data_IF_982175237156
#
_entry.id   IF_982175237156
#
_cell.length_a   1.000
_cell.length_b   1.000
_cell.length_c   1.000
_cell.angle_alpha   90.00
_cell.angle_beta   90.00
_cell.angle_gamma   90.00
#
_symmetry.space_group_name_H-M   'P 1'
#
loop_
_entity.id
_entity.type
_entity.pdbx_description
1 polymer ?
#
# COMPACT_ATOMS: atom_id res chain seq x y z
N UNK A 1 -11.46 17.40 -11.34
CA UNK A 1 -11.37 16.67 -12.46
C UNK A 1 -10.06 16.28 -13.59
N UNK A 2 -9.68 17.00 -14.44
CA UNK A 2 -8.74 16.46 -15.21
C UNK A 2 -6.87 15.94 -14.23
N UNK A 3 -7.07 15.68 -13.32
CA UNK A 3 -5.67 15.39 -12.77
C UNK A 3 -6.05 13.77 -12.35
N UNK A 4 -7.27 13.36 -11.96
CA UNK A 4 -7.40 12.28 -11.77
C UNK A 4 -7.46 11.35 -12.81
N UNK A 5 -8.28 11.61 -13.86
CA UNK A 5 -8.30 10.89 -15.29
C UNK A 5 -6.72 10.97 -15.69
N UNK A 6 -6.07 11.71 -15.99
CA UNK A 6 -4.67 11.61 -16.23
C UNK A 6 -4.07 10.29 -15.57
N UNK A 7 -4.13 10.28 -14.68
CA UNK A 7 -3.62 8.86 -13.52
C UNK A 7 -4.34 7.58 -14.60
N UNK A 8 -5.43 7.92 -14.75
CA UNK A 8 -6.66 6.56 -15.48
C UNK A 8 -6.00 6.43 -17.08
N UNK A 9 -5.65 7.12 -17.57
CA UNK A 9 -5.29 6.84 -18.94
C UNK A 9 -3.80 6.53 -19.04
N UNK A 10 -3.50 4.68 -18.66
CA UNK A 10 -2.73 3.96 -19.40
C UNK A 10 -3.35 2.87 -20.21
N UNK A 11 -3.55 3.08 -21.66
CA UNK A 11 -4.11 1.84 -22.40
C UNK A 11 -2.48 1.04 -22.48
N UNK A 12 -2.12 0.17 -21.97
CA UNK A 12 -0.54 -0.60 -22.25
C UNK A 12 -1.17 -2.00 -23.21
N UNK A 13 -0.38 -1.93 -23.98
CA UNK A 13 -0.15 -3.34 -24.60
C UNK A 13 0.66 -4.14 -23.93
N UNK A 14 0.03 -5.30 -23.65
CA UNK A 14 0.35 -6.36 -22.86
C UNK A 14 1.81 -6.88 -22.42
N UNK A 15 2.93 -6.69 -23.34
CA UNK A 15 4.15 -7.00 -22.82
C UNK A 15 5.12 -5.27 -21.61
N UNK A 16 4.31 -4.46 -21.98
CA UNK A 16 5.11 -3.09 -21.23
C UNK A 16 4.16 -3.28 -20.00
N UNK A 17 2.68 -3.88 -19.48
CA UNK A 17 1.90 -4.19 -18.53
C UNK A 17 2.78 -5.25 -17.70
N UNK A 18 3.68 -6.05 -18.39
CA UNK A 18 4.52 -7.25 -17.69
C UNK A 18 5.78 -6.73 -17.03
N UNK A 19 6.29 -5.54 -18.21
CA UNK A 19 7.58 -5.20 -17.66
C UNK A 19 7.31 -4.06 -16.18
N UNK A 20 6.13 -3.60 -16.30
CA UNK A 20 5.89 -2.45 -15.35
C UNK A 20 5.31 -3.37 -14.35
N UNK A 21 4.42 -4.19 -14.64
CA UNK A 21 4.33 -5.14 -12.92
C UNK A 21 5.50 -5.62 -12.49
N UNK A 22 6.36 -6.58 -12.87
CA UNK A 22 7.36 -6.67 -12.84
C UNK A 22 8.37 -6.10 -11.94
N UNK A 23 8.43 -4.95 -12.21
CA UNK A 23 9.34 -4.21 -11.67
C UNK A 23 8.33 -3.84 -10.58
N UNK A 24 7.16 -3.35 -10.14
CA UNK A 24 6.63 -2.73 -8.82
C UNK A 24 6.70 -4.43 -8.10
N UNK A 25 6.22 -5.59 -8.67
CA UNK A 25 6.95 -6.90 -8.03
C UNK A 25 7.93 -6.44 -6.98
N UNK A 26 9.43 -6.36 -7.72
CA UNK A 26 10.38 -5.93 -7.20
C UNK A 26 10.72 -4.67 -6.48
N UNK A 27 9.84 -3.80 -6.30
CA UNK A 27 10.03 -2.81 -5.33
C UNK A 27 8.73 -3.29 -3.91
N UNK A 28 8.57 -3.86 -4.15
CA UNK A 28 7.51 -4.59 -2.61
C UNK A 28 6.19 -3.73 -2.88
N UNK A 29 5.85 -3.05 -4.58
CA UNK A 29 4.21 -2.61 -4.46
C UNK A 29 3.08 -3.21 -5.14
N UNK A 30 3.60 -4.59 -4.85
CA UNK A 30 1.84 -5.18 -5.12
C UNK A 30 1.74 -6.00 -4.01
N UNK A 31 0.76 -6.37 -4.03
CA UNK A 31 0.24 -7.75 -3.07
C UNK A 31 -0.44 -9.25 -4.29
N UNK A 32 0.23 -10.09 -3.79
CA UNK A 32 -0.67 -11.26 -4.51
C UNK A 32 -1.59 -11.19 -3.93
N UNK A 33 -3.22 -11.78 -4.89
CA UNK A 33 -4.89 -12.03 -4.81
C UNK A 33 -5.26 -12.87 -5.09
N UNK A 34 -4.59 -14.01 -6.03
CA UNK A 34 -5.00 -15.12 -6.45
C UNK A 34 -3.82 -15.62 -7.33
N UNK A 35 -4.35 -16.94 -7.58
CA UNK A 35 -3.70 -17.79 -8.23
C UNK A 35 -4.56 -18.49 -9.35
N UNK A 36 -4.29 -18.41 -10.80
CA UNK A 36 -5.19 -19.04 -11.82
C UNK A 36 -4.62 -20.04 -12.97
N UNK A 37 -4.70 -21.18 -12.20
CA UNK A 37 -3.98 -22.67 -13.38
C UNK A 37 -4.76 -22.45 -14.68
N UNK A 38 -3.83 -21.87 -15.64
CA UNK A 38 -3.81 -21.85 -17.52
C UNK A 38 -3.87 -22.88 -18.18
N UNK A 39 -2.76 -23.65 -17.63
CA UNK A 39 -2.28 -25.13 -18.67
C UNK A 39 -2.38 -26.07 -17.53
N UNK A 40 -3.00 -27.22 -17.94
CA UNK A 40 -2.78 -28.72 -17.47
C UNK A 40 -2.34 -29.56 -18.44
N UNK A 41 -1.80 -30.35 -17.87
CA UNK A 41 -0.95 -31.22 -19.29
C UNK A 41 -1.49 -32.62 -17.75
N UNK A 42 -1.95 -33.76 -18.23
CA UNK A 42 -1.97 -35.16 -17.52
C UNK A 42 -2.48 -34.70 -15.91
N UNK A 43 -3.47 -33.82 -16.16
CA UNK A 43 -3.84 -33.31 -14.68
C UNK A 43 -2.76 -32.44 -13.95
N UNK A 44 -1.49 -32.21 -14.28
CA UNK A 44 -1.02 -31.16 -13.70
C UNK A 44 -0.85 -29.79 -14.35
N UNK A 45 -0.75 -28.97 -13.26
CA UNK A 45 -0.43 -27.67 -13.95
C UNK A 45 0.65 -27.68 -13.68
N UNK A 46 1.05 -27.09 -15.21
CA UNK A 46 2.53 -26.52 -15.62
C UNK A 46 2.05 -24.82 -15.97
N UNK A 47 1.19 -23.85 -15.85
CA UNK A 47 1.63 -22.64 -16.22
C UNK A 47 0.32 -22.05 -14.79
N UNK A 48 0.95 -21.55 -14.21
CA UNK A 48 0.11 -20.77 -13.48
C UNK A 48 0.19 -18.92 -13.50
N UNK A 49 -0.99 -18.50 -13.58
CA UNK A 49 -0.92 -17.11 -13.82
C UNK A 49 -1.17 -16.36 -11.95
N UNK A 50 -0.24 -15.72 -11.93
CA UNK A 50 -0.29 -15.07 -10.64
C UNK A 50 -1.34 -13.67 -10.88
N UNK A 51 -1.80 -13.35 -9.78
CA UNK A 51 -2.63 -12.04 -10.47
C UNK A 51 -2.42 -11.20 -8.83
N UNK A 52 -2.00 -10.13 -8.97
CA UNK A 52 -1.49 -8.77 -8.12
C UNK A 52 -2.40 -7.49 -7.91
N UNK A 53 -2.87 -6.73 -6.71
CA UNK A 53 -3.13 -5.88 -7.15
C UNK A 53 -2.04 -4.84 -6.61
N UNK A 54 -1.40 -3.83 -7.50
CA UNK A 54 -0.21 -2.89 -7.17
C UNK A 54 -0.64 -1.32 -7.24
N UNK A 55 0.53 -1.29 -5.98
CA UNK A 55 0.67 0.38 -5.93
C UNK A 55 1.09 0.98 -6.99
N UNK A 56 1.02 2.38 -6.89
CA UNK A 56 1.71 2.82 -8.21
C UNK A 56 3.33 3.79 -7.21
N UNK A 57 2.88 3.92 -5.69
CA UNK A 57 3.85 4.77 -5.18
C UNK A 57 4.27 3.69 -4.02
N UNK A 58 5.14 4.04 -3.12
CA UNK A 58 5.55 2.54 -2.06
C UNK A 58 4.79 3.60 -0.89
N UNK A 59 4.30 4.97 -0.77
CA UNK A 59 3.62 5.87 0.42
C UNK A 59 2.34 5.33 0.21
N UNK A 60 1.87 5.78 -0.99
CA UNK A 60 0.20 4.98 -1.01
C UNK A 60 0.03 3.46 -0.28
N UNK A 61 0.95 2.72 -0.78
CA UNK A 61 0.76 0.76 -0.42
C UNK A 61 0.69 1.17 0.99
N UNK A 62 1.66 1.77 1.96
CA UNK A 62 2.10 1.75 3.15
C UNK A 62 0.40 2.63 4.06
N UNK A 63 -0.06 3.90 3.29
CA UNK A 63 -1.32 4.13 3.70
C UNK A 63 -2.53 3.18 3.62
N UNK A 64 -2.75 2.42 2.52
CA UNK A 64 -3.88 1.84 2.04
C UNK A 64 -3.30 0.64 2.71
N UNK A 65 -2.58 -0.29 3.49
CA UNK A 65 -2.59 -1.17 4.22
C UNK A 65 -2.57 -0.97 5.75
N UNK A 66 -2.34 0.35 5.84
CA UNK A 66 -2.52 0.76 7.54
C UNK A 66 -3.63 1.57 7.76
N UNK A 67 -4.52 2.01 6.78
CA UNK A 67 -6.18 2.56 6.72
C UNK A 67 -6.68 1.40 6.82
N UNK A 68 -6.34 -0.13 5.74
CA UNK A 68 -7.15 -1.30 5.71
C UNK A 68 -7.20 -2.45 7.19
N UNK A 69 -6.04 -2.31 7.59
CA UNK A 69 -5.33 -2.50 8.92
C UNK A 69 -6.77 -1.86 10.22
N UNK A 70 -7.31 -0.57 10.00
CA UNK A 70 -7.74 -0.46 11.15
C UNK A 70 -9.43 -0.80 10.96
N UNK A 71 -9.47 -0.79 9.27
CA UNK A 71 -10.57 -0.91 9.19
C UNK A 71 -11.55 -2.53 8.95
N UNK A 72 -10.35 -3.79 9.12
CA UNK A 72 -10.85 -5.09 9.04
C UNK A 72 -10.85 -5.32 7.45
N UNK A 73 -10.53 -4.29 6.53
CA UNK A 73 -10.78 -4.43 4.95
C UNK A 73 -9.62 -5.34 4.29
N UNK A 74 -9.72 -5.88 3.36
CA UNK A 74 -8.55 -6.37 2.22
C UNK A 74 -8.64 -6.12 1.20
N UNK A 75 -7.83 -6.22 0.29
CA UNK A 75 -7.69 -6.55 -0.98
C UNK A 75 -7.88 -8.11 -1.46
N UNK A 76 -8.89 -7.97 -2.60
CA UNK A 76 -9.35 -9.60 -3.10
C UNK A 76 -8.82 -9.32 -4.51
N UNK A 77 -9.33 -10.74 -5.25
CA UNK A 77 -9.08 -10.57 -6.84
C UNK A 77 -10.25 -9.52 -7.30
N UNK A 78 -11.35 -9.37 -6.86
CA UNK A 78 -12.26 -8.84 -7.28
C UNK A 78 -12.33 -7.32 -6.89
N UNK A 79 -11.71 -6.99 -5.94
CA UNK A 79 -11.47 -5.90 -5.42
C UNK A 79 -10.04 -5.27 -5.17
N UNK A 80 -9.26 -4.44 -5.73
CA UNK A 80 -7.52 -4.18 -5.44
C UNK A 80 -7.86 -2.94 -4.61
N UNK A 81 -9.31 -2.07 -4.59
CA UNK A 81 -9.25 -1.11 -4.17
C UNK A 81 -10.09 -0.90 -2.62
N UNK A 82 -10.20 -1.44 -1.84
CA UNK A 82 -11.34 -1.70 -1.06
C UNK A 82 -12.04 -0.61 0.19
N UNK A 83 -10.98 0.49 -0.17
CA UNK A 83 -11.12 1.76 0.85
C UNK A 83 -11.81 3.09 0.18
N UNK A 84 -12.74 3.49 0.49
CA UNK A 84 -13.68 4.56 -0.04
C UNK A 84 -13.31 5.85 0.74
N UNK A 85 -13.82 6.85 0.11
CA UNK A 85 -13.93 8.38 0.75
C UNK A 85 -14.30 8.11 1.99
N UNK A 86 -15.29 7.66 2.35
CA UNK A 86 -15.89 7.47 3.69
C UNK A 86 -15.25 7.07 4.81
N UNK A 87 -14.27 5.85 4.14
CA UNK A 87 -13.23 5.54 5.22
C UNK A 87 -12.48 6.22 5.86
N UNK A 88 -11.93 7.28 4.95
CA UNK A 88 -10.63 8.10 5.59
C UNK A 88 -11.72 9.07 6.86
N UNK A 89 -12.29 9.10 7.51
CA UNK A 89 -13.34 9.45 8.67
C UNK A 89 -13.29 8.63 9.38
N UNK A 90 -12.90 7.09 9.65
CA UNK A 90 -13.04 6.26 10.25
C UNK A 90 -11.02 5.54 10.76
N UNK A 91 -10.41 6.58 9.93
CA UNK A 91 -9.17 5.94 10.53
C UNK A 91 -8.06 6.99 11.41
N UNK A 92 -7.45 6.35 12.06
CA UNK A 92 -6.16 7.67 12.77
C UNK A 92 -4.94 7.12 11.84
N UNK A 93 -3.43 8.42 11.82
CA UNK A 93 -2.48 7.81 11.62
C UNK A 93 -1.58 8.16 13.06
N UNK A 94 -2.25 8.05 14.20
CA UNK A 94 -1.57 8.09 15.10
C UNK A 94 -0.65 6.52 15.17
N UNK A 95 0.13 6.11 15.62
CA UNK A 95 1.28 5.06 15.51
C UNK A 95 0.66 4.02 16.71
N UNK A 96 0.05 3.01 16.47
CA UNK A 96 -0.24 2.33 17.75
C UNK A 96 0.73 1.75 18.39
N UNK A 97 0.94 1.78 19.99
CA UNK A 97 1.59 1.85 20.64
C UNK A 97 2.15 -0.39 21.10
N UNK A 98 3.06 -0.97 21.95
CA UNK A 98 3.28 -1.58 22.02
C UNK A 98 1.84 -3.09 22.15
N UNK A 99 1.11 -2.28 22.62
CA UNK A 99 -0.09 -3.50 23.07
C UNK A 99 -1.70 -3.18 22.69
N UNK A 100 -1.36 -1.98 21.39
CA UNK A 100 -2.60 -1.27 20.68
C UNK A 100 -2.80 -2.32 19.36
N UNK A 101 -4.08 -2.88 19.07
CA UNK A 101 -4.17 -3.27 17.62
C UNK A 101 -4.88 -2.33 16.84
N UNK A 102 -4.60 -2.09 15.57
CA UNK A 102 -4.97 -1.28 14.48
C UNK A 102 -6.48 -1.61 14.21
N UNK A 103 -7.06 -2.58 14.22
CA UNK A 103 -8.52 -3.04 14.08
C UNK A 103 -9.33 -2.65 15.25
N UNK A 104 -8.90 -2.58 16.85
CA UNK A 104 -9.57 -2.48 18.04
C UNK A 104 -9.30 -1.00 18.96
N UNK A 105 -8.01 -0.45 18.73
CA UNK A 105 -7.66 0.96 19.11
C UNK A 105 -7.58 2.07 18.12
N UNK A 106 -7.88 1.74 16.89
CA UNK A 106 -8.10 2.54 15.87
C UNK A 106 -6.99 3.70 15.62
N UNK A 107 -5.52 2.78 15.41
CA UNK A 107 -4.63 3.51 15.16
C UNK A 107 -3.87 2.75 14.20
N UNK A 108 -2.89 3.45 13.87
CA UNK A 108 -2.26 3.53 12.28
C UNK A 108 -1.06 1.87 12.72
N UNK A 109 -0.86 0.93 12.34
CA UNK A 109 0.25 0.08 12.18
C UNK A 109 1.96 0.27 12.87
N UNK A 110 2.30 0.14 13.64
CA UNK A 110 3.93 0.44 13.98
C UNK A 110 4.67 0.08 12.99
N UNK A 111 4.73 -1.39 12.52
CA UNK A 111 5.24 -1.90 11.36
C UNK A 111 5.50 -1.13 10.27
N UNK A 112 3.89 -0.61 9.46
CA UNK A 112 4.15 0.41 8.64
C UNK A 112 4.28 1.73 8.64
N UNK A 113 4.11 2.27 9.73
CA UNK A 113 4.15 3.47 10.35
C UNK A 113 6.58 3.95 10.48
N UNK A 114 7.02 2.41 10.81
CA UNK A 114 8.34 2.66 10.83
C UNK A 114 8.95 2.72 9.09
N UNK A 115 8.01 1.80 8.30
CA UNK A 115 8.14 1.88 6.77
C UNK A 115 8.23 3.39 5.91
N UNK A 116 7.06 3.98 6.75
CA UNK A 116 6.38 5.20 6.24
C UNK A 116 7.99 5.99 6.43
N UNK A 117 8.10 6.47 7.51
CA UNK A 117 9.72 7.06 8.01
C UNK A 117 10.34 6.47 7.13
N UNK A 118 11.25 5.56 7.16
CA UNK A 118 12.07 4.41 6.46
C UNK A 118 11.94 5.12 4.68
N UNK A 119 10.85 4.85 4.09
CA UNK A 119 10.76 5.21 2.79
C UNK A 119 10.82 7.40 2.72
N UNK A 120 10.99 7.85 3.97
CA UNK A 120 11.10 9.28 3.94
C UNK A 120 12.40 9.63 3.69
N UNK A 121 13.01 8.63 5.09
CA UNK A 121 14.39 8.95 5.13
C UNK A 121 15.32 8.83 3.74
N UNK A 122 14.90 6.95 3.20
CA UNK A 122 15.66 7.05 2.16
C UNK A 122 15.62 8.23 0.59
N UNK A 123 14.92 8.99 0.92
CA UNK A 123 15.00 9.76 -0.37
C UNK A 123 15.85 11.23 -0.16
N UNK A 124 16.22 11.03 1.25
CA UNK A 124 17.24 12.56 1.60
C UNK A 124 18.14 12.39 2.45
N UNK A 125 19.49 13.20 2.23
CA UNK A 125 21.13 13.30 2.25
C UNK A 125 21.17 12.88 3.64
N UNK A 126 21.98 12.95 4.90
CA UNK A 126 22.41 12.57 5.84
C UNK A 126 21.91 14.38 6.72
N UNK A 127 21.42 14.06 7.23
CA UNK A 127 20.69 15.72 8.36
C UNK A 127 19.39 15.70 8.54
N UNK A 128 18.74 15.34 7.79
CA UNK A 128 16.94 15.32 6.99
C UNK A 128 15.87 14.23 8.32
N UNK A 129 17.05 13.85 8.57
CA UNK A 129 15.82 12.59 10.02
C UNK A 129 15.14 13.58 10.98
N UNK A 130 15.67 14.40 11.87
CA UNK A 130 15.16 15.37 12.51
C UNK A 130 13.48 16.38 11.75
N UNK A 131 13.90 16.41 10.48
CA UNK A 131 12.87 17.50 9.81
C UNK A 131 11.92 16.69 9.21
N UNK A 132 12.48 15.69 8.84
CA UNK A 132 11.10 14.48 8.27
C UNK A 132 10.18 13.91 9.68
N UNK A 133 11.11 13.12 10.54
CA UNK A 133 10.29 13.04 12.52
C UNK A 133 9.30 14.81 12.41
N UNK A 134 9.69 15.64 12.38
CA UNK A 134 9.14 16.65 12.55
C UNK A 134 8.09 16.92 11.50
N UNK A 135 8.09 16.90 10.18
CA UNK A 135 6.86 16.66 9.03
C UNK A 135 5.77 15.61 9.85
N UNK A 136 6.35 14.54 9.84
CA UNK A 136 5.35 13.46 9.95
C UNK A 136 4.99 13.59 11.21
N UNK A 137 5.61 14.29 12.54
CA UNK A 137 4.61 14.58 14.16
C UNK A 137 4.10 16.11 13.90
N UNK A 138 4.37 16.74 12.78
CA UNK A 138 3.57 17.92 12.58
C UNK A 138 2.27 17.81 11.18
N UNK A 139 2.36 16.68 10.49
CA UNK A 139 1.08 16.76 9.29
C UNK A 139 0.21 15.70 10.32
N UNK A 140 0.75 14.42 11.08
CA UNK A 140 -0.11 13.83 11.50
C UNK A 140 -0.26 14.23 13.21
N UNK A 141 -0.56 15.16 14.03
CA UNK A 141 -0.35 16.02 15.29
C UNK A 141 -0.07 15.40 16.00
N UNK A 142 0.91 14.41 15.98
CA UNK A 142 1.57 13.35 17.35
C UNK A 142 1.59 14.11 18.60
N UNK A 143 1.80 14.88 18.97
CA UNK A 143 1.83 16.04 19.90
C UNK A 143 0.51 16.10 20.79
N UNK A 144 0.31 15.43 21.71
CA UNK A 144 -0.86 16.28 22.42
C UNK A 144 0.06 17.11 23.01
N UNK A 145 -1.33 18.58 23.32
CA UNK A 145 -1.13 19.72 24.38
C UNK A 145 -1.05 19.28 25.27
#
# INVERSE_FOLDING_TARGET
MRFAERRAQKDPTDGSEYIRTNKRISLDLCNRVSDESRVKIAGKTILNRKHYCCYDQITTRIFAEGMMSQLGKKITRDNCAPLSIDDLNKVSFKACEANQKPDKDNCFPSDKFQELTKAYMSGTSIGVEEAVGGIVESVFQLKEH
#
